data_IF_045309585744
#
_entry.id   IF_045309585744
#
_cell.length_a   1.000
_cell.length_b   1.000
_cell.length_c   1.000
_cell.angle_alpha   90.00
_cell.angle_beta   90.00
_cell.angle_gamma   90.00
#
_symmetry.space_group_name_H-M   'P 1'
#
loop_
_entity.id
_entity.type
_entity.pdbx_description
1 polymer ?
#
# COMPACT_ATOMS: atom_id res chain seq x y z
N UNK A 1 14.59 7.89 -15.97
CA UNK A 1 15.80 8.31 -15.69
C UNK A 1 16.83 6.92 -14.82
N UNK A 2 17.58 5.89 -15.83
CA UNK A 2 18.34 5.23 -15.12
C UNK A 2 19.83 5.72 -14.90
N UNK A 3 20.06 5.96 -13.52
CA UNK A 3 21.43 5.62 -13.43
C UNK A 3 22.02 5.08 -13.47
N UNK A 4 23.03 4.07 -14.56
CA UNK A 4 23.92 3.43 -14.29
C UNK A 4 25.38 3.32 -13.61
N UNK A 5 25.72 3.43 -12.13
CA UNK A 5 27.20 4.00 -11.65
C UNK A 5 27.42 2.33 -11.00
N UNK A 6 28.91 1.75 -11.83
CA UNK A 6 29.58 1.14 -11.70
C UNK A 6 30.44 1.71 -10.35
N UNK A 7 30.72 0.34 -9.53
CA UNK A 7 31.54 0.40 -8.67
C UNK A 7 32.64 1.10 -8.58
N UNK A 8 34.29 1.10 -7.97
CA UNK A 8 35.73 1.15 -8.53
C UNK A 8 36.02 -0.33 -8.63
N UNK A 9 35.26 -0.96 -8.68
CA UNK A 9 35.50 -2.64 -8.86
C UNK A 9 35.31 -3.56 -10.12
N UNK A 10 33.84 -2.67 -10.96
CA UNK A 10 33.69 -2.89 -12.31
C UNK A 10 32.57 -3.33 -12.17
N UNK A 11 32.13 -3.83 -10.90
CA UNK A 11 30.41 -4.25 -10.40
C UNK A 11 29.59 -3.35 -10.70
N UNK A 12 28.52 -3.83 -12.00
CA UNK A 12 26.78 -2.75 -11.60
C UNK A 12 26.47 -2.01 -10.48
N UNK A 13 26.58 -1.24 -10.17
CA UNK A 13 26.06 -0.70 -8.82
C UNK A 13 24.73 -1.25 -8.94
N UNK A 14 24.07 -1.69 -7.98
CA UNK A 14 22.70 -2.03 -7.77
C UNK A 14 21.51 -0.82 -8.23
N UNK A 15 21.19 -0.97 -9.39
CA UNK A 15 20.39 0.06 -9.73
C UNK A 15 19.22 -0.31 -8.53
N UNK A 16 19.08 1.24 -8.68
CA UNK A 16 17.18 1.58 -7.58
C UNK A 16 16.61 2.30 -8.77
N UNK A 17 15.36 1.74 -8.71
CA UNK A 17 14.20 2.40 -9.60
C UNK A 17 13.38 3.52 -8.33
N UNK A 18 12.91 4.37 -8.86
CA UNK A 18 12.33 5.38 -7.96
C UNK A 18 11.10 6.42 -9.20
N UNK A 19 10.25 6.67 -8.96
CA UNK A 19 9.25 8.01 -9.55
C UNK A 19 9.60 9.33 -8.48
N UNK A 20 9.43 10.45 -9.80
CA UNK A 20 9.70 11.73 -8.54
C UNK A 20 8.41 12.29 -9.66
N UNK A 21 7.79 13.44 -9.04
CA UNK A 21 6.71 14.33 -9.20
C UNK A 21 6.63 15.38 -10.63
N UNK A 22 7.89 15.53 -10.79
CA UNK A 22 8.42 16.12 -11.89
C UNK A 22 10.19 16.50 -12.53
N UNK A 23 10.16 16.51 -14.03
CA UNK A 23 11.81 16.74 -14.12
C UNK A 23 12.23 17.39 -13.29
N UNK A 24 13.68 16.67 -13.07
CA UNK A 24 14.70 17.34 -12.28
C UNK A 24 14.44 17.54 -10.93
N UNK A 25 13.05 16.36 -9.94
CA UNK A 25 12.74 16.61 -9.01
C UNK A 25 13.51 15.12 -7.83
N UNK A 26 13.79 15.30 -6.81
CA UNK A 26 14.47 13.76 -6.28
C UNK A 26 13.13 12.77 -6.31
N UNK A 27 13.35 11.80 -6.17
CA UNK A 27 12.84 10.75 -6.24
C UNK A 27 11.75 10.63 -4.79
N UNK A 28 10.71 10.45 -4.66
CA UNK A 28 9.65 10.50 -3.56
C UNK A 28 9.14 9.22 -3.35
N UNK A 29 9.10 8.62 -2.09
CA UNK A 29 8.26 7.39 -1.65
C UNK A 29 6.93 7.48 -2.21
N UNK A 30 5.96 8.97 -1.99
CA UNK A 30 4.55 8.97 -2.18
C UNK A 30 4.44 8.91 -3.74
N UNK A 31 5.51 9.38 -4.99
CA UNK A 31 5.33 9.09 -6.04
C UNK A 31 5.37 7.83 -6.71
N UNK A 32 6.01 6.62 -6.12
CA UNK A 32 6.10 5.52 -6.27
C UNK A 32 4.66 4.95 -6.29
N UNK A 33 3.84 5.23 -5.08
CA UNK A 33 2.16 5.01 -5.16
C UNK A 33 1.62 6.00 -6.53
N UNK A 34 1.78 7.13 -6.67
CA UNK A 34 0.79 7.41 -7.55
C UNK A 34 0.89 7.29 -8.90
N UNK A 35 2.57 6.62 -9.16
CA UNK A 35 2.50 6.43 -10.84
C UNK A 35 2.84 4.46 -10.72
N UNK A 36 2.63 4.19 -9.33
CA UNK A 36 3.05 2.75 -9.32
C UNK A 36 1.61 1.89 -9.40
N UNK A 37 0.75 2.78 -8.49
CA UNK A 37 -0.26 2.57 -8.83
C UNK A 37 -1.43 2.72 -9.79
N UNK A 38 -1.32 4.02 -10.74
CA UNK A 38 -1.44 4.02 -12.22
C UNK A 38 -0.89 3.11 -13.36
N UNK A 39 0.17 2.22 -13.04
CA UNK A 39 0.19 1.39 -13.87
C UNK A 39 -0.09 0.46 -13.57
N UNK A 40 -0.35 -0.36 -12.50
CA UNK A 40 -0.79 -1.31 -11.89
C UNK A 40 -2.85 -0.94 -12.17
N UNK A 41 -3.13 -0.14 -12.31
CA UNK A 41 -4.75 0.15 -12.71
C UNK A 41 -4.61 -0.45 -13.86
N UNK A 42 -3.86 0.14 -15.04
CA UNK A 42 -3.44 0.12 -16.25
C UNK A 42 -3.01 -1.60 -16.95
N UNK A 43 -2.99 -2.79 -15.87
CA UNK A 43 -2.11 -3.47 -16.18
C UNK A 43 -0.84 -3.46 -16.61
N UNK A 44 -0.27 -2.56 -16.20
CA UNK A 44 1.49 -2.30 -17.18
C UNK A 44 2.56 -1.91 -15.69
N UNK A 45 2.11 -2.33 -14.60
CA UNK A 45 2.98 -2.35 -13.61
C UNK A 45 4.57 -3.67 -14.17
N UNK A 46 3.80 -4.48 -14.04
CA UNK A 46 4.68 -5.76 -14.11
C UNK A 46 5.90 -5.78 -15.61
N UNK A 47 5.37 -4.87 -16.49
CA UNK A 47 6.06 -4.51 -17.72
C UNK A 47 7.22 -3.28 -17.70
N UNK A 48 6.42 -2.50 -16.87
CA UNK A 48 6.92 -1.02 -16.93
C UNK A 48 7.90 -0.83 -16.26
N UNK A 49 8.24 -1.88 -14.99
CA UNK A 49 8.66 -1.48 -13.13
C UNK A 49 9.35 -2.81 -13.08
N UNK A 50 11.24 -2.53 -13.27
CA UNK A 50 11.24 -3.49 -12.14
C UNK A 50 11.65 -3.67 -10.95
N UNK A 51 10.88 -4.87 -9.99
CA UNK A 51 10.12 -4.96 -9.12
C UNK A 51 11.83 -4.90 -8.10
N UNK A 52 12.47 -5.30 -8.64
CA UNK A 52 13.60 -5.66 -7.39
C UNK A 52 14.31 -4.28 -6.81
N UNK A 53 14.70 -3.84 -8.01
CA UNK A 53 15.39 -2.20 -7.71
C UNK A 53 14.38 -1.27 -7.28
N UNK A 54 13.40 -1.05 -7.93
CA UNK A 54 12.21 -0.68 -7.03
C UNK A 54 12.27 -0.70 -5.00
N UNK A 55 11.76 -2.26 -5.11
CA UNK A 55 11.98 -2.52 -3.81
C UNK A 55 12.98 -2.21 -2.79
N UNK A 56 14.41 -2.35 -3.17
CA UNK A 56 15.10 -1.94 -2.90
C UNK A 56 15.73 -0.19 -2.68
N UNK A 57 15.09 0.23 -3.04
CA UNK A 57 15.12 2.19 -3.28
C UNK A 57 14.32 2.35 -1.81
N UNK A 58 12.84 1.70 -1.90
CA UNK A 58 12.66 1.75 -0.66
C UNK A 58 12.91 1.23 0.72
N UNK A 59 13.61 0.24 1.41
CA UNK A 59 13.80 -0.54 1.83
C UNK A 59 15.11 0.03 2.09
N UNK A 60 15.92 0.41 1.15
CA UNK A 60 17.61 0.78 1.49
C UNK A 60 17.89 2.11 1.44
N UNK A 61 17.09 3.18 1.01
CA UNK A 61 16.97 4.70 0.51
C UNK A 61 15.88 5.26 0.67
N UNK A 62 15.08 4.60 1.50
CA UNK A 62 13.24 5.44 2.14
C UNK A 62 13.36 5.02 3.73
N UNK A 63 13.68 3.81 3.57
CA UNK A 63 13.31 3.52 5.39
C UNK A 63 14.16 3.70 6.32
N UNK A 64 14.17 4.72 7.09
CA UNK A 64 14.32 5.19 8.17
C UNK A 64 15.08 4.16 9.45
N UNK A 65 15.93 4.89 9.85
CA UNK A 65 16.29 3.58 11.21
C UNK A 65 15.71 3.25 12.20
N UNK A 66 14.63 4.28 12.44
CA UNK A 66 13.67 4.06 13.60
C UNK A 66 12.54 3.75 13.39
N UNK A 67 12.36 2.94 11.73
CA UNK A 67 10.98 2.53 11.24
C UNK A 67 10.45 3.81 10.34
N UNK A 68 9.45 3.39 9.42
CA UNK A 68 8.71 3.96 8.28
C UNK A 68 9.49 4.51 7.30
N UNK A 69 8.90 5.18 6.22
CA UNK A 69 9.86 5.63 5.56
C UNK A 69 9.45 7.56 5.40
N UNK A 70 10.68 8.06 4.88
CA UNK A 70 10.54 9.40 4.64
C UNK A 70 9.74 9.85 3.04
N UNK A 71 10.46 11.01 2.79
CA UNK A 71 9.73 11.62 1.98
C UNK A 71 10.95 11.28 0.32
N UNK A 72 11.97 11.79 1.11
CA UNK A 72 13.22 11.67 0.59
C UNK A 72 14.63 11.14 1.14
N UNK A 73 15.54 10.07 0.55
CA UNK A 73 16.54 9.92 1.15
C UNK A 73 17.00 10.61 2.23
N UNK A 74 17.42 10.20 3.26
CA UNK A 74 17.71 11.18 4.48
C UNK A 74 16.24 11.56 5.56
N UNK A 75 15.22 11.89 4.59
CA UNK A 75 14.16 12.51 5.40
C UNK A 75 13.97 11.50 6.65
N UNK A 76 13.03 12.82 7.62
CA UNK A 76 12.64 12.17 8.88
C UNK A 76 11.14 11.29 8.35
N UNK A 77 10.98 9.81 8.78
CA UNK A 77 9.63 9.23 8.51
C UNK A 77 8.34 9.93 8.97
N UNK A 78 7.76 10.15 8.30
CA UNK A 78 6.00 10.19 8.56
C UNK A 78 5.17 9.24 8.23
N UNK A 79 3.84 9.11 8.51
CA UNK A 79 2.49 8.25 8.65
C UNK A 79 2.18 8.87 6.91
N UNK A 80 2.13 9.56 6.49
CA UNK A 80 2.06 10.20 4.79
C UNK A 80 3.04 8.78 3.83
N UNK A 81 3.90 9.06 4.20
CA UNK A 81 5.08 8.38 3.38
C UNK A 81 5.57 6.38 3.97
N UNK A 82 5.08 6.55 4.94
CA UNK A 82 5.54 5.55 5.80
C UNK A 82 4.24 4.42 5.17
N UNK A 83 2.62 5.08 5.39
CA UNK A 83 1.93 4.30 4.71
C UNK A 83 1.88 4.09 3.06
N UNK A 84 2.53 5.59 2.44
CA UNK A 84 2.55 4.88 1.01
C UNK A 84 3.67 3.71 0.70
N UNK A 85 4.79 3.79 1.39
CA UNK A 85 5.84 3.00 1.07
C UNK A 85 5.52 1.33 1.58
N UNK A 86 4.54 1.27 2.74
CA UNK A 86 4.23 0.29 2.93
C UNK A 86 3.03 -0.43 1.63
N UNK A 87 2.23 0.17 0.87
CA UNK A 87 1.43 0.39 0.03
C UNK A 87 1.92 0.06 -1.04
N UNK A 88 2.98 0.14 -1.27
CA UNK A 88 3.84 0.12 -2.80
C UNK A 88 4.60 -1.43 -2.40
N UNK A 89 5.26 -1.76 -1.62
CA UNK A 89 6.02 -3.28 -0.93
C UNK A 89 4.85 -3.91 -1.16
N UNK A 90 3.59 -3.73 -0.51
CA UNK A 90 2.00 -4.50 -1.16
C UNK A 90 1.98 -4.83 -2.31
N UNK A 91 1.61 -3.73 -3.48
CA UNK A 91 1.77 -3.38 -4.56
C UNK A 91 2.59 -4.37 -5.38
N UNK A 92 3.62 -4.44 -5.01
CA UNK A 92 5.06 -4.80 -6.12
C UNK A 92 4.99 -6.29 -5.97
N UNK A 93 4.07 -7.31 -4.78
CA UNK A 93 4.33 -8.47 -4.66
C UNK A 93 4.92 -9.46 -4.30
N UNK A 94 6.27 -9.16 -3.83
CA UNK A 94 7.56 -9.71 -3.67
C UNK A 94 7.36 -10.85 -2.82
N UNK A 95 7.98 -12.00 -2.93
CA UNK A 95 7.74 -13.35 -2.24
C UNK A 95 8.42 -12.97 -1.14
N UNK A 96 9.60 -12.45 -0.90
CA UNK A 96 10.10 -12.51 0.12
C UNK A 96 9.46 -12.08 1.46
N UNK A 97 8.37 -10.78 0.91
CA UNK A 97 7.69 -9.97 1.77
C UNK A 97 6.49 -10.80 1.86
N UNK A 98 6.08 -11.67 1.43
CA UNK A 98 4.78 -12.89 1.31
C UNK A 98 4.70 -12.81 3.11
N UNK A 99 3.41 -12.76 3.59
CA UNK A 99 2.79 -12.45 4.59
C UNK A 99 3.81 -11.36 5.77
N UNK A 100 4.12 -10.98 5.56
CA UNK A 100 4.96 -9.42 6.62
C UNK A 100 3.91 -8.13 5.92
N UNK A 101 3.96 -8.36 4.57
CA UNK A 101 3.15 -6.86 4.19
C UNK A 101 1.81 -7.63 2.81
N UNK A 102 0.64 -7.14 3.56
CA UNK A 102 -0.28 -7.43 2.73
C UNK A 102 -0.34 -6.92 1.57
N UNK A 103 -1.23 -7.88 0.37
CA UNK A 103 -1.16 -6.99 -0.66
C UNK A 103 -2.32 -6.20 -0.84
N UNK A 104 -2.17 -5.42 -1.81
CA UNK A 104 -2.60 -3.64 -1.87
C UNK A 104 -3.48 -3.89 -2.69
N UNK A 105 -4.71 -3.11 -3.18
CA UNK A 105 -5.55 -2.73 -4.35
C UNK A 105 -5.14 -1.58 -4.97
N UNK A 106 -4.81 -1.29 -6.00
CA UNK A 106 -4.25 0.20 -6.56
C UNK A 106 -5.41 1.10 -6.40
N UNK A 107 -6.64 0.40 -7.07
CA UNK A 107 -7.80 1.23 -7.12
C UNK A 107 -8.37 2.30 -5.67
N UNK A 108 -8.33 1.60 -5.14
CA UNK A 108 -8.90 2.11 -3.63
C UNK A 108 -7.77 2.13 -2.24
N UNK A 109 -6.44 1.98 -3.37
CA UNK A 109 -5.40 2.06 -1.58
C UNK A 109 -5.53 1.31 -0.42
N UNK A 110 -6.22 0.41 -0.19
CA UNK A 110 -6.44 -0.43 0.67
C UNK A 110 -5.72 -2.04 0.43
N UNK A 111 -5.43 -2.73 2.22
CA UNK A 111 -5.46 -4.30 1.62
C UNK A 111 -6.38 -4.97 0.48
N UNK A 112 -6.16 -5.68 0.34
CA UNK A 112 -6.91 -6.56 -1.26
C UNK A 112 -7.90 -7.17 -0.13
N UNK A 113 -8.11 -7.53 1.12
CA UNK A 113 -8.88 -8.43 1.77
C UNK A 113 -9.86 -7.39 1.80
N UNK A 114 -9.43 -5.81 2.15
CA UNK A 114 -10.34 -5.46 2.76
C UNK A 114 -11.37 -5.07 1.32
N UNK A 115 -11.27 -4.64 0.09
CA UNK A 115 -11.98 -4.53 -0.44
C UNK A 115 -13.72 -5.66 -0.97
N UNK A 116 -12.87 -6.98 -0.12
CA UNK A 116 -14.10 -7.50 -0.38
C UNK A 116 -15.09 -7.40 0.58
N UNK A 117 -14.83 -6.69 1.78
CA UNK A 117 -15.82 -6.10 2.61
C UNK A 117 -16.55 -4.79 2.19
N UNK A 118 -15.34 -3.96 1.71
CA UNK A 118 -16.08 -2.76 0.41
C UNK A 118 -17.65 -3.19 -0.19
N UNK A 119 -17.45 -4.37 -1.16
CA UNK A 119 -18.02 -4.77 -1.92
C UNK A 119 -19.05 -5.03 -1.37
N UNK A 120 -19.10 -6.07 -0.62
CA UNK A 120 -20.41 -6.93 -0.06
C UNK A 120 -20.97 -5.54 0.57
N UNK A 121 -20.54 -4.63 1.51
CA UNK A 121 -21.01 -3.42 2.31
C UNK A 121 -21.71 -2.32 1.30
N UNK A 122 -21.27 -2.42 -0.38
CA UNK A 122 -21.60 -1.37 -0.96
C UNK A 122 -23.08 -1.99 -1.76
N UNK A 123 -22.88 -3.68 -1.85
CA UNK A 123 -23.78 -4.19 -2.25
C UNK A 123 -24.87 -4.45 -2.06
N UNK A 124 -25.23 -4.53 -0.44
CA UNK A 124 -26.05 -4.25 0.49
C UNK A 124 -26.67 -3.17 0.59
N UNK A 125 -25.91 -1.99 0.42
CA UNK A 125 -26.29 -0.67 0.21
C UNK A 125 -27.25 -0.62 -0.66
N UNK A 126 -27.12 -0.73 -1.64
CA UNK A 126 -27.42 -0.86 -3.33
C UNK A 126 -28.87 -1.84 -2.69
N UNK A 127 -29.40 -2.87 -2.24
CA UNK A 127 -30.51 -3.69 -2.09
C UNK A 127 -31.25 -2.97 -1.62
N UNK A 128 -30.87 -2.48 -0.48
CA UNK A 128 -31.78 -1.70 0.46
C UNK A 128 -32.18 -0.62 0.07
N UNK A 129 -31.60 0.08 -0.68
CA UNK A 129 -32.00 1.29 -1.52
C UNK A 129 -33.18 0.61 -2.47
N UNK A 130 -32.98 -0.16 -2.96
CA UNK A 130 -33.99 -1.03 -3.99
C UNK A 130 -35.07 -0.93 -3.85
N UNK A 131 -34.86 -1.62 -2.09
CA UNK A 131 -36.26 -2.27 -1.15
C UNK A 131 -36.76 -1.09 -0.78
N UNK A 132 -36.69 -0.37 0.08
CA UNK A 132 -36.63 1.43 0.14
C UNK A 132 -37.06 2.54 -0.50
N UNK A 133 -37.15 2.48 -1.96
CA UNK A 133 -37.37 2.60 -3.04
C UNK A 133 -39.07 2.54 -3.20
N UNK A 134 -39.13 1.17 -2.81
CA UNK A 134 -40.85 0.71 -2.93
C UNK A 134 -41.38 0.99 -2.14
N UNK A 135 -40.87 1.94 -0.32
CA UNK A 135 -42.20 1.77 0.43
C UNK A 135 -41.64 2.96 1.44
N UNK A 136 -42.40 4.43 1.09
CA UNK A 136 -42.22 5.36 1.67
C UNK A 136 -41.20 5.68 2.86
N UNK A 137 -40.24 7.00 2.46
CA UNK A 137 -40.01 7.95 3.64
C UNK A 137 -39.65 7.18 5.29
N UNK A 138 -38.82 6.69 5.40
CA UNK A 138 -38.21 6.72 6.67
C UNK A 138 -36.57 6.49 6.30
N UNK A 139 -35.72 7.87 7.27
CA UNK A 139 -34.34 7.89 7.40
C UNK A 139 -34.54 5.82 8.39
N UNK A 140 -34.05 5.37 7.84
CA UNK A 140 -32.91 4.03 8.60
C UNK A 140 -31.71 4.72 8.82
N UNK A 141 -31.37 4.78 10.20
CA UNK A 141 -30.34 4.26 10.52
C UNK A 141 -29.64 2.86 10.43
N UNK A 142 -28.87 2.55 9.52
CA UNK A 142 -28.05 1.49 9.29
C UNK A 142 -27.10 1.17 10.07
N UNK A 143 -27.32 -0.08 11.19
CA UNK A 143 -26.27 -0.34 11.93
C UNK A 143 -25.28 -1.35 11.12
N UNK A 144 -23.97 -1.63 12.02
CA UNK A 144 -22.68 -2.46 11.53
C UNK A 144 -23.66 -4.01 10.77
N UNK A 145 -24.23 -4.05 11.47
CA UNK A 145 -25.10 -5.61 11.71
C UNK A 145 -25.54 -5.94 10.57
N UNK A 146 -26.38 -4.99 9.96
CA UNK A 146 -27.39 -4.92 9.13
C UNK A 146 -26.43 -4.55 7.90
N UNK A 147 -25.43 -4.16 7.70
CA UNK A 147 -24.64 -3.98 6.50
C UNK A 147 -23.64 -5.15 6.35
N UNK A 148 -23.46 -6.11 7.06
CA UNK A 148 -23.40 -7.42 7.32
C UNK A 148 -21.88 -7.22 7.67
N UNK A 149 -20.96 -6.02 8.35
CA UNK A 149 -19.85 -5.83 9.08
C UNK A 149 -20.02 -6.22 10.25
N UNK A 150 -19.78 -7.62 10.40
CA UNK A 150 -19.60 -8.52 11.44
C UNK A 150 -17.67 -8.61 11.50
N UNK A 151 -17.65 -7.57 12.02
CA UNK A 151 -15.91 -7.68 12.39
C UNK A 151 -15.89 -9.22 12.94
N UNK A 152 -15.70 -10.18 11.88
CA UNK A 152 -15.24 -11.29 12.87
C UNK A 152 -14.19 -10.35 14.46
N UNK A 153 -14.52 -10.88 15.14
CA UNK A 153 -13.43 -10.84 16.74
C UNK A 153 -13.01 -11.94 16.61
N UNK A 154 -11.86 -12.20 15.45
CA UNK A 154 -10.81 -13.01 15.61
C UNK A 154 -9.80 -12.66 16.89
N UNK A 155 -9.85 -13.54 17.80
CA UNK A 155 -8.68 -12.85 18.66
C UNK A 155 -7.65 -12.76 18.51
N UNK A 156 -7.02 -11.90 18.08
CA UNK A 156 -6.00 -11.04 17.41
C UNK A 156 -5.21 -11.77 18.40
N UNK A 157 -4.17 -12.91 17.82
CA UNK A 157 -3.46 -13.17 18.74
C UNK A 157 -2.05 -12.52 18.42
N UNK A 158 -2.01 -11.48 20.10
CA UNK A 158 -1.22 -10.47 20.57
C UNK A 158 0.44 -10.94 18.97
N UNK A 159 1.06 -10.54 18.25
CA UNK A 159 2.23 -10.66 17.79
C UNK A 159 3.29 -10.86 18.72
N UNK A 160 3.85 -12.09 18.37
CA UNK A 160 4.59 -12.05 19.66
C UNK A 160 6.33 -11.26 20.18
N UNK A 161 6.03 -10.64 18.99
CA UNK A 161 7.18 -9.63 18.93
C UNK A 161 6.65 -8.15 20.12
N UNK A 162 5.29 -8.27 19.93
CA UNK A 162 4.89 -7.04 21.08
C UNK A 162 4.94 -7.57 22.79
N UNK A 163 5.64 -8.71 23.02
CA UNK A 163 6.03 -9.06 24.36
C UNK A 163 7.31 -8.59 24.80
N UNK A 164 8.14 -8.01 24.17
CA UNK A 164 9.63 -7.90 24.87
C UNK A 164 9.83 -6.71 25.24
N UNK A 165 9.27 -5.61 24.61
CA UNK A 165 9.21 -4.04 24.76
C UNK A 165 9.36 -3.87 26.60
N UNK A 166 10.09 -4.17 27.17
CA UNK A 166 9.55 -3.65 28.83
C UNK A 166 10.06 -2.21 28.88
N UNK A 167 9.21 -1.70 29.19
CA UNK A 167 9.59 0.07 29.67
C UNK A 167 9.77 -0.45 31.63
#
# INVERSE_FOLDING_TARGET
MLSETTTKDGQPKQAHVAFNGRTNKVADTCYFWWVGGALANLGHLDSLVDKEPARRFLLEKMQHRIGGFGKSPGSPPDLYHSFFGLAVLGLLGDERERGKVREFDAGLAVPRATVGVIEMARGRLVELEREGGRGGKGEKQLDAVELGLELRGGERERPKWLGECGY
#
